data_IF_367102011831
#
_entry.id   IF_367102011831
#
_cell.length_a   1.000
_cell.length_b   1.000
_cell.length_c   1.000
_cell.angle_alpha   90.00
_cell.angle_beta   90.00
_cell.angle_gamma   90.00
#
_symmetry.space_group_name_H-M   'P 1'
#
loop_
_entity.id
_entity.type
_entity.pdbx_description
1 polymer ?
#
# COMPACT_ATOMS: atom_id res chain seq x y z
N UNK A 1 17.88 31.35 -57.72
CA UNK A 1 18.03 31.74 -55.93
C UNK A 1 16.37 31.21 -55.60
N UNK A 2 16.17 29.92 -55.03
CA UNK A 2 16.36 29.67 -53.48
C UNK A 2 15.64 30.59 -52.96
N UNK A 3 14.23 30.10 -52.56
CA UNK A 3 14.37 29.85 -51.37
C UNK A 3 13.14 28.70 -50.83
N UNK A 4 13.33 27.71 -49.98
CA UNK A 4 12.76 26.23 -49.79
C UNK A 4 12.06 27.05 -48.20
N UNK A 5 10.73 26.88 -48.03
CA UNK A 5 9.90 26.33 -46.91
C UNK A 5 9.01 25.54 -46.83
N UNK A 6 9.85 24.46 -46.87
CA UNK A 6 8.90 23.16 -46.60
C UNK A 6 8.68 23.45 -45.11
N UNK A 7 7.58 23.80 -43.97
CA UNK A 7 7.14 23.76 -42.87
C UNK A 7 7.11 21.87 -42.65
N UNK A 8 7.82 21.37 -42.10
CA UNK A 8 7.95 20.11 -41.33
C UNK A 8 6.40 20.38 -39.90
N UNK A 9 5.35 19.99 -40.01
CA UNK A 9 4.71 19.81 -39.04
C UNK A 9 5.53 18.64 -37.89
N UNK A 10 6.11 19.32 -36.80
CA UNK A 10 5.99 18.29 -36.29
C UNK A 10 5.44 17.94 -35.06
N UNK A 11 4.81 16.70 -35.46
CA UNK A 11 3.68 16.24 -34.49
C UNK A 11 4.29 15.71 -32.88
N UNK A 12 3.96 16.63 -32.17
CA UNK A 12 4.44 16.61 -30.90
C UNK A 12 2.89 15.64 -30.35
N UNK A 13 3.52 14.05 -30.57
CA UNK A 13 2.90 12.89 -30.13
C UNK A 13 2.84 13.52 -28.54
N UNK A 14 1.40 13.73 -27.92
CA UNK A 14 0.90 14.28 -26.30
C UNK A 14 1.97 13.32 -25.43
N UNK A 15 2.64 13.15 -24.91
CA UNK A 15 3.08 12.52 -24.09
C UNK A 15 2.41 12.25 -22.82
N UNK A 16 1.23 12.90 -23.06
CA UNK A 16 0.44 12.49 -21.80
C UNK A 16 -0.31 11.24 -21.89
N UNK A 17 -0.06 10.64 -22.82
CA UNK A 17 -1.12 9.34 -23.16
C UNK A 17 -0.55 8.16 -22.66
N UNK A 18 1.23 8.38 -22.41
CA UNK A 18 1.69 6.93 -21.42
C UNK A 18 1.54 7.06 -20.35
N UNK A 19 0.09 6.81 -19.75
CA UNK A 19 -0.03 6.79 -18.65
C UNK A 19 -0.38 5.46 -18.61
N UNK A 20 0.48 4.12 -19.38
CA UNK A 20 0.59 2.97 -19.00
C UNK A 20 0.05 2.67 -17.63
N UNK A 21 -1.00 2.07 -16.74
CA UNK A 21 -0.36 1.99 -15.51
C UNK A 21 0.35 1.05 -14.83
N UNK A 22 1.49 1.62 -14.81
CA UNK A 22 2.99 1.07 -13.79
C UNK A 22 2.33 0.56 -12.52
N UNK A 23 2.45 -1.21 -12.69
CA UNK A 23 2.22 -1.96 -11.76
C UNK A 23 2.63 -2.16 -10.96
N UNK A 24 2.97 -0.90 -9.64
CA UNK A 24 3.95 -1.07 -8.57
C UNK A 24 3.40 -2.28 -7.60
N UNK A 25 2.20 -2.47 -7.84
CA UNK A 25 2.34 -4.24 -6.33
C UNK A 25 1.54 -5.36 -7.72
N UNK A 26 2.05 -6.60 -6.92
CA UNK A 26 1.68 -7.37 -7.91
C UNK A 26 0.07 -7.78 -6.86
N UNK A 27 0.41 -7.99 -5.88
CA UNK A 27 -0.82 -7.74 -4.39
C UNK A 27 -0.74 -6.70 -3.38
N UNK A 28 -1.45 -6.75 -2.46
CA UNK A 28 -1.73 -5.83 -1.48
C UNK A 28 -2.76 -6.99 -0.61
N UNK A 29 -2.18 -6.86 0.89
CA UNK A 29 -3.28 -7.51 1.99
C UNK A 29 -3.38 -6.54 2.99
N UNK A 30 -4.40 -6.37 3.61
CA UNK A 30 -4.68 -5.18 4.59
C UNK A 30 -5.05 -6.37 5.82
N UNK A 31 -4.52 -6.84 6.99
CA UNK A 31 -5.17 -7.57 7.72
C UNK A 31 -4.60 -6.81 9.28
N UNK A 32 -5.95 -7.28 10.26
CA UNK A 32 -5.64 -6.95 11.76
C UNK A 32 -5.97 -8.20 12.58
N UNK A 33 -5.46 -8.05 13.54
CA UNK A 33 -5.62 -9.00 14.68
C UNK A 33 -6.54 -8.60 15.61
N UNK A 34 -7.78 -9.35 15.93
CA UNK A 34 -9.03 -8.87 17.14
C UNK A 34 -8.89 -9.79 18.36
N UNK A 35 -8.15 -9.08 19.50
CA UNK A 35 -8.64 -10.03 21.07
C UNK A 35 -9.95 -10.10 21.33
N UNK A 36 -10.22 -11.07 22.06
CA UNK A 36 -11.54 -11.48 22.96
C UNK A 36 -12.09 -10.18 23.83
N UNK A 37 -10.86 -8.77 24.07
CA UNK A 37 -11.34 -8.16 24.48
C UNK A 37 -11.34 -6.31 23.65
N UNK A 38 -11.37 -6.58 22.17
CA UNK A 38 -11.43 -6.05 21.56
C UNK A 38 -12.69 -5.51 21.01
N UNK A 39 -13.09 -4.18 20.73
CA UNK A 39 -14.35 -4.27 19.50
C UNK A 39 -14.09 -4.52 18.01
N UNK A 40 -14.24 -5.65 18.01
CA UNK A 40 -14.51 -6.41 16.04
C UNK A 40 -15.26 -5.51 15.39
N UNK A 41 -16.26 -4.79 15.48
CA UNK A 41 -17.12 -4.42 14.51
C UNK A 41 -16.28 -2.67 14.22
N UNK A 42 -15.69 -1.95 15.44
CA UNK A 42 -14.93 -0.71 15.44
C UNK A 42 -13.62 -1.05 14.64
N UNK A 43 -12.97 -2.58 14.89
CA UNK A 43 -11.90 -2.66 14.20
C UNK A 43 -11.98 -3.34 12.68
N UNK A 44 -13.32 -4.05 12.24
CA UNK A 44 -13.89 -4.44 11.06
C UNK A 44 -13.47 -2.69 10.00
N UNK A 45 -14.79 -1.91 10.64
CA UNK A 45 -14.11 -0.44 10.08
C UNK A 45 -13.31 -0.27 9.95
N UNK A 46 -12.94 0.23 10.71
CA UNK A 46 -11.30 0.48 10.68
C UNK A 46 -10.87 0.22 9.69
N UNK A 47 -10.47 -1.28 9.10
CA UNK A 47 -10.16 -2.01 8.24
C UNK A 47 -10.35 -1.85 7.11
N UNK A 48 -11.58 -1.68 7.21
CA UNK A 48 -12.69 -1.02 5.16
C UNK A 48 -12.34 0.34 5.17
N UNK A 49 -11.97 1.20 6.31
CA UNK A 49 -11.88 2.45 6.32
C UNK A 49 -9.69 2.68 5.53
N UNK A 50 -8.93 1.37 5.39
CA UNK A 50 -7.86 1.70 4.56
C UNK A 50 -7.93 1.61 3.40
N UNK A 51 -9.13 0.11 3.09
CA UNK A 51 -9.20 0.65 1.65
C UNK A 51 -9.94 1.81 0.75
N UNK A 52 -9.78 2.76 0.20
CA UNK A 52 -10.22 4.00 -0.61
C UNK A 52 -11.03 3.11 -1.45
N UNK A 53 -11.92 2.04 -1.34
CA UNK A 53 -12.92 1.79 -2.90
C UNK A 53 -14.20 1.35 -1.96
N UNK A 54 -15.23 1.40 -2.70
CA UNK A 54 -16.66 0.70 -2.41
C UNK A 54 -16.24 -0.44 -2.54
N UNK A 55 -16.03 -1.45 -1.42
CA UNK A 55 -15.73 -2.87 -0.99
C UNK A 55 -16.98 -3.83 -2.06
N UNK A 56 -18.23 -3.06 -1.41
CA UNK A 56 -19.08 -3.66 -2.28
C UNK A 56 -19.91 -3.79 -3.39
N UNK A 57 -19.65 -2.64 -4.03
CA UNK A 57 -19.08 -2.42 -5.66
C UNK A 57 -17.95 -3.37 -6.19
N UNK A 58 -16.80 -3.22 -5.41
CA UNK A 58 -16.04 -3.79 -6.15
C UNK A 58 -16.14 -5.46 -5.78
N UNK A 59 -17.00 -6.08 -4.99
CA UNK A 59 -17.07 -7.30 -4.19
C UNK A 59 -15.46 -7.51 -4.01
N UNK A 60 -15.24 -6.87 -2.61
CA UNK A 60 -14.08 -7.41 -2.75
C UNK A 60 -14.34 -8.00 -0.85
N UNK A 61 -14.74 -8.84 -0.67
CA UNK A 61 -14.61 -9.37 0.75
C UNK A 61 -14.07 -9.03 1.89
N UNK A 62 -14.34 -8.60 3.37
CA UNK A 62 -13.70 -8.69 4.31
C UNK A 62 -13.65 -10.84 4.92
N UNK A 63 -12.48 -11.02 4.81
CA UNK A 63 -12.31 -12.60 5.19
C UNK A 63 -12.02 -12.10 6.65
N UNK A 64 -12.82 -13.64 7.52
CA UNK A 64 -12.77 -13.99 8.89
C UNK A 64 -12.09 -15.24 8.96
N UNK A 65 -11.21 -15.69 10.40
CA UNK A 65 -10.32 -16.62 9.95
C UNK A 65 -10.14 -16.23 12.17
N UNK A 66 -10.61 -17.61 12.90
CA UNK A 66 -10.40 -17.57 13.98
C UNK A 66 -9.56 -18.30 13.80
N UNK A 67 -8.06 -17.83 15.13
CA UNK A 67 -7.30 -18.70 15.35
C UNK A 67 -6.96 -18.51 16.85
N UNK A 68 -6.47 -19.49 17.49
CA UNK A 68 -5.94 -19.71 18.75
C UNK A 68 -4.51 -18.72 19.26
N UNK A 69 -4.44 -17.84 20.05
CA UNK A 69 -3.20 -16.97 20.38
C UNK A 69 -2.32 -17.29 21.00
N UNK A 70 -1.74 -16.53 21.63
CA UNK A 70 -0.62 -17.13 23.09
C UNK A 70 -1.78 -17.01 24.13
N UNK A 71 -1.14 -18.27 25.19
CA UNK A 71 -2.12 -18.58 26.34
C UNK A 71 -3.58 -19.07 25.29
N UNK A 72 -4.41 -19.75 25.03
CA UNK A 72 -5.85 -20.37 24.34
C UNK A 72 -6.22 -19.49 24.44
N UNK A 73 -6.08 -18.03 23.91
CA UNK A 73 -7.25 -16.86 23.88
C UNK A 73 -7.54 -17.13 22.75
N UNK A 74 -8.76 -16.68 21.90
CA UNK A 74 -9.35 -16.87 20.81
C UNK A 74 -9.13 -15.80 20.48
N UNK A 75 -8.39 -15.84 19.09
CA UNK A 75 -8.11 -14.01 18.18
C UNK A 75 -8.36 -14.58 16.89
N UNK A 76 -9.44 -13.35 16.25
CA UNK A 76 -9.89 -13.55 15.30
C UNK A 76 -9.14 -11.95 14.34
N UNK A 77 -8.90 -12.96 12.65
CA UNK A 77 -7.65 -12.45 11.85
C UNK A 77 -8.89 -11.79 10.82
N UNK A 78 -8.99 -10.78 10.67
CA UNK A 78 -9.79 -9.64 9.48
C UNK A 78 -8.78 -9.39 8.56
N UNK A 79 -9.03 -9.69 7.22
CA UNK A 79 -8.39 -9.44 6.34
C UNK A 79 -8.62 -9.11 5.11
N UNK A 80 -8.56 -8.51 4.30
CA UNK A 80 -8.51 -7.58 2.92
C UNK A 80 -7.83 -7.84 2.02
N UNK A 81 -7.73 -8.75 0.62
CA UNK A 81 -6.71 -8.76 -0.13
C UNK A 81 -7.59 -8.39 -1.61
N UNK A 82 -6.22 -7.21 -2.38
CA UNK A 82 -6.64 -7.00 -3.34
C UNK A 82 -5.27 -7.29 -4.60
N UNK A 83 -5.69 -7.47 -5.71
CA UNK A 83 -4.94 -7.85 -6.92
C UNK A 83 -5.13 -7.88 -8.17
N UNK A 84 -6.04 -6.31 -8.37
CA UNK A 84 -6.09 -5.28 -9.47
C UNK A 84 -5.30 -4.31 -9.04
N UNK A 85 -4.72 -4.11 -10.32
CA UNK A 85 -3.74 -2.91 -10.16
C UNK A 85 -4.14 -1.82 -9.97
N UNK A 86 -5.32 -1.22 -10.26
CA UNK A 86 -6.65 -0.29 -10.04
C UNK A 86 -6.34 -0.05 -8.55
N UNK A 87 -6.69 -1.44 -7.93
CA UNK A 87 -7.19 -1.18 -6.19
C UNK A 87 -5.53 -1.39 -5.63
N UNK A 88 -4.68 -2.40 -6.04
CA UNK A 88 -3.55 -1.98 -5.21
C UNK A 88 -2.76 -0.17 -5.29
N UNK A 89 -3.03 0.17 -6.69
CA UNK A 89 -2.45 1.58 -7.31
C UNK A 89 -3.35 2.70 -6.18
N UNK A 90 -4.59 2.20 -5.84
CA UNK A 90 -5.07 2.99 -4.76
C UNK A 90 -5.40 3.25 -3.76
N UNK A 91 -5.20 1.92 -3.27
CA UNK A 91 -4.30 1.61 -1.72
C UNK A 91 -3.25 2.33 -1.31
N UNK A 92 -1.99 1.82 -2.28
CA UNK A 92 -0.55 2.50 -1.99
C UNK A 92 -0.74 4.13 -2.21
N UNK A 93 -1.45 4.65 -3.11
CA UNK A 93 -1.48 6.47 -2.84
C UNK A 93 -2.01 7.25 -1.78
N UNK A 94 -3.48 6.33 -1.72
CA UNK A 94 -3.84 6.76 -0.28
C UNK A 94 -3.16 6.85 1.37
N UNK A 95 -2.40 5.45 1.24
CA UNK A 95 -1.89 5.10 2.18
C UNK A 95 -0.98 6.17 2.81
N UNK A 96 -0.17 6.10 1.47
CA UNK A 96 1.27 7.16 1.78
C UNK A 96 0.87 8.47 1.43
N UNK A 97 -0.32 8.84 1.30
CA UNK A 97 -0.91 10.69 1.65
C UNK A 97 -1.24 10.02 2.96
N UNK A 98 -1.39 10.17 3.23
CA UNK A 98 -2.29 10.12 5.21
C UNK A 98 -0.28 10.39 6.13
N UNK A 99 0.55 9.32 5.75
CA UNK A 99 1.58 9.38 6.28
C UNK A 99 2.29 10.48 6.12
N UNK A 100 2.75 10.91 7.26
CA UNK A 100 3.71 12.50 7.26
C UNK A 100 4.86 12.23 6.91
N UNK A 101 5.78 13.32 6.57
CA UNK A 101 7.23 13.19 5.81
C UNK A 101 7.96 12.25 6.60
N UNK A 102 7.95 12.82 8.08
CA UNK A 102 8.88 11.62 8.72
C UNK A 102 8.53 10.29 9.25
N UNK A 103 7.54 9.95 8.77
CA UNK A 103 6.55 8.54 8.75
C UNK A 103 7.50 8.32 6.84
N UNK A 104 7.21 8.83 6.10
CA UNK A 104 7.72 8.55 4.54
C UNK A 104 9.24 8.08 5.36
N UNK A 105 10.22 9.18 5.33
CA UNK A 105 11.28 8.98 6.09
C UNK A 105 11.90 7.96 6.83
N UNK A 106 11.24 7.06 8.04
CA UNK A 106 11.27 6.12 8.55
C UNK A 106 10.94 4.71 7.66
N UNK A 107 9.58 4.90 6.88
CA UNK A 107 10.15 3.69 5.65
C UNK A 107 11.03 3.59 5.11
N UNK A 108 11.64 4.55 4.30
CA UNK A 108 12.54 4.45 3.41
C UNK A 108 13.88 4.53 3.92
N UNK A 109 14.01 4.66 5.11
CA UNK A 109 15.45 4.21 6.40
C UNK A 109 15.39 2.71 6.55
N UNK A 110 14.11 2.49 7.00
CA UNK A 110 14.10 0.59 7.18
C UNK A 110 13.32 -0.04 6.60
N UNK A 111 13.51 0.64 4.92
CA UNK A 111 12.60 -0.04 3.44
C UNK A 111 13.47 -1.52 3.02
N UNK A 112 14.85 -1.70 3.53
CA UNK A 112 15.46 -2.94 3.42
C UNK A 112 15.20 -4.03 4.45
N UNK A 113 14.95 -3.84 5.72
CA UNK A 113 14.71 -4.69 7.13
C UNK A 113 13.24 -4.74 6.75
N UNK A 114 12.05 -4.17 6.04
CA UNK A 114 10.84 -4.33 5.99
C UNK A 114 10.59 -4.99 4.20
N UNK A 115 11.31 -5.56 4.00
CA UNK A 115 11.35 -6.12 2.30
C UNK A 115 11.74 -7.79 2.72
N UNK A 116 11.24 -8.13 2.22
CA UNK A 116 11.46 -9.59 2.42
C UNK A 116 12.19 -10.48 1.78
N UNK A 117 12.65 -11.79 1.19
CA UNK A 117 13.30 -12.48 0.24
C UNK A 117 11.97 -13.01 -0.86
N UNK A 118 11.06 -12.51 -0.46
CA UNK A 118 10.18 -12.75 -1.50
C UNK A 118 9.03 -11.82 -2.24
N UNK A 119 9.73 -10.02 -2.25
CA UNK A 119 9.42 -9.10 -1.97
C UNK A 119 8.15 -8.62 -1.73
N UNK A 120 8.12 -9.00 -0.62
CA UNK A 120 6.72 -8.68 0.19
C UNK A 120 7.84 -7.56 1.39
N UNK A 121 6.72 -6.36 0.93
CA UNK A 121 7.59 -4.82 1.59
C UNK A 121 6.29 -5.05 3.08
N UNK A 122 6.82 -4.97 4.21
CA UNK A 122 5.66 -4.49 4.83
C UNK A 122 5.42 -3.37 5.60
N UNK A 123 4.49 -2.92 5.91
CA UNK A 123 3.90 -1.75 6.39
C UNK A 123 3.18 -2.07 7.65
N UNK A 124 2.74 -1.41 8.84
CA UNK A 124 3.07 -1.37 10.17
C UNK A 124 1.93 -0.21 10.50
N UNK A 125 0.57 -0.28 10.99
CA UNK A 125 0.01 1.11 11.30
C UNK A 125 0.01 0.73 12.67
N UNK A 126 0.33 1.91 13.89
CA UNK A 126 -0.28 1.61 14.95
C UNK A 126 -1.73 1.46 15.12
N UNK A 127 -2.18 0.42 15.72
CA UNK A 127 -3.73 0.08 16.12
C UNK A 127 -4.41 1.53 17.08
N UNK A 128 -3.48 1.93 17.75
CA UNK A 128 -4.35 2.55 19.06
C UNK A 128 -4.01 3.93 18.19
N UNK A 129 -3.21 4.39 17.88
CA UNK A 129 -3.08 5.71 16.91
C UNK A 129 -4.06 5.75 15.74
N UNK A 130 -4.23 4.90 15.08
CA UNK A 130 -5.34 4.62 14.27
C UNK A 130 -6.95 4.67 14.64
N UNK A 131 -7.02 3.83 15.51
CA UNK A 131 -8.36 3.77 15.75
C UNK A 131 -8.79 4.64 17.16
N UNK A 132 -7.96 5.80 17.92
CA UNK A 132 -8.17 6.59 18.77
C UNK A 132 -8.15 8.20 18.03
N UNK A 133 -7.14 8.31 17.44
CA UNK A 133 -6.25 9.23 16.98
C UNK A 133 -6.87 9.64 15.28
N UNK A 134 -6.90 8.61 14.55
CA UNK A 134 -7.44 8.56 13.15
C UNK A 134 -6.01 8.75 12.34
N UNK A 135 -5.31 8.67 13.17
CA UNK A 135 -3.91 8.82 12.61
C UNK A 135 -3.00 7.80 12.36
N UNK A 136 -2.35 7.84 10.86
CA UNK A 136 -1.36 6.66 10.29
C UNK A 136 0.09 6.79 10.72
N UNK A 137 0.48 6.19 11.71
CA UNK A 137 1.75 5.93 12.12
C UNK A 137 2.02 4.64 12.10
N UNK A 138 3.29 4.76 11.65
CA UNK A 138 4.49 3.69 11.61
C UNK A 138 4.76 2.52 12.96
N UNK A 139 4.97 1.52 13.06
CA UNK A 139 5.37 0.83 13.95
C UNK A 139 6.20 -0.07 14.32
N UNK A 140 6.65 -0.90 14.99
CA UNK A 140 7.55 -2.10 14.83
C UNK A 140 6.92 -3.06 15.72
N UNK A 141 6.14 -2.43 16.56
CA UNK A 141 4.99 -3.44 17.06
C UNK A 141 4.09 -4.56 17.09
N UNK A 142 3.64 -5.24 17.80
CA UNK A 142 2.82 -6.48 16.95
C UNK A 142 1.23 -5.82 17.40
N UNK A 143 0.85 -5.09 18.13
CA UNK A 143 -0.75 -4.51 17.86
C UNK A 143 -0.69 -3.23 16.74
N UNK A 144 -1.10 -3.70 15.06
CA UNK A 144 -0.82 -2.91 14.24
C UNK A 144 -1.94 -3.64 13.50
N UNK A 145 -2.90 -2.27 12.37
CA UNK A 145 -3.06 -3.01 10.91
C UNK A 145 -1.73 -3.53 9.87
N UNK A 146 -1.55 -4.41 9.41
CA UNK A 146 -0.59 -5.18 8.81
C UNK A 146 -0.90 -4.88 7.19
N UNK A 147 0.32 -4.55 6.72
CA UNK A 147 -0.40 -4.36 5.24
C UNK A 147 0.75 -4.76 4.14
N UNK A 148 0.56 -5.63 3.80
CA UNK A 148 1.67 -6.74 2.91
C UNK A 148 1.17 -6.01 2.00
N UNK A 149 2.48 -5.69 1.25
CA UNK A 149 2.66 -4.87 -0.70
C UNK A 149 3.49 -5.84 -1.14
N UNK A 150 2.72 -6.91 -1.89
CA UNK A 150 4.06 -7.65 -2.76
C UNK A 150 4.16 -6.73 -4.26
N UNK A 151 5.48 -6.63 -4.01
CA UNK A 151 6.11 -5.26 -5.14
C UNK A 151 6.38 -5.88 -6.20
N UNK A 152 5.98 -5.54 -7.65
CA UNK A 152 6.40 -5.79 -9.11
C UNK A 152 7.58 -5.31 -8.95
N UNK A 153 8.70 -6.00 -9.08
CA UNK A 153 9.91 -5.91 -9.54
C UNK A 153 10.59 -6.66 -10.89
N UNK A 154 10.66 -6.39 -11.54
CA UNK A 154 11.35 -7.46 -13.00
C UNK A 154 12.65 -6.71 -13.37
N UNK A 155 13.73 -7.80 -13.44
CA UNK A 155 14.02 -8.93 -12.78
C UNK A 155 13.68 -9.23 -11.23
N UNK A 156 13.27 -10.07 -11.01
CA UNK A 156 12.82 -10.46 -9.56
C UNK A 156 13.55 -10.50 -8.53
N UNK A 157 14.57 -9.23 -8.40
CA UNK A 157 15.77 -8.84 -8.15
C UNK A 157 15.32 -7.99 -6.60
N UNK A 158 15.77 -8.26 -4.97
CA UNK A 158 15.70 -7.52 -4.21
C UNK A 158 15.87 -5.88 -4.71
N UNK A 159 17.12 -5.59 -5.29
CA UNK A 159 17.53 -4.58 -5.56
C UNK A 159 16.69 -3.35 -6.30
N UNK A 160 15.94 -4.49 -7.04
CA UNK A 160 14.91 -3.67 -8.36
C UNK A 160 13.69 -3.53 -7.21
N UNK A 161 13.26 -4.31 -6.07
CA UNK A 161 11.81 -4.12 -5.46
C UNK A 161 12.29 -2.72 -4.43
N UNK A 162 13.78 -2.94 -4.27
CA UNK A 162 13.84 -1.71 -3.38
C UNK A 162 13.85 -0.26 -4.39
N UNK A 163 14.46 0.02 -5.48
CA UNK A 163 14.04 0.45 -6.50
C UNK A 163 12.66 1.41 -6.58
N UNK A 164 11.57 0.52 -6.68
CA UNK A 164 10.35 0.63 -6.51
C UNK A 164 9.60 1.25 -5.27
N UNK A 165 10.10 0.50 -4.19
CA UNK A 165 9.56 0.92 -3.22
C UNK A 165 10.24 2.82 -2.93
N UNK A 166 11.29 3.01 -2.62
CA UNK A 166 12.25 4.36 -3.00
C UNK A 166 10.82 5.18 -4.14
N UNK A 167 11.10 5.08 -5.35
CA UNK A 167 9.86 5.19 -6.37
C UNK A 167 8.21 6.09 -5.64
N UNK A 168 8.06 4.46 -4.80
CA UNK A 168 6.56 5.07 -4.56
C UNK A 168 6.96 6.28 -3.48
N UNK A 169 7.91 5.87 -2.64
CA UNK A 169 8.08 6.47 -1.30
C UNK A 169 8.40 8.43 -1.47
N UNK A 170 9.51 8.42 -2.60
CA UNK A 170 9.76 9.94 -3.08
C UNK A 170 8.65 10.51 -4.16
N UNK A 171 7.93 9.96 -4.77
CA UNK A 171 6.78 10.42 -5.76
C UNK A 171 5.88 11.58 -4.61
N UNK A 172 5.74 10.57 -3.72
CA UNK A 172 4.69 11.55 -2.43
C UNK A 172 5.50 12.22 -1.74
N UNK A 173 7.26 12.85 -2.06
CA UNK A 173 7.15 14.15 -1.35
C UNK A 173 7.42 15.47 -1.61
N UNK A 174 6.96 15.68 -3.03
CA UNK A 174 6.92 16.62 -4.23
C UNK A 174 5.49 17.25 -4.13
N UNK A 175 4.87 16.32 -3.49
CA UNK A 175 3.27 17.50 -3.42
C UNK A 175 3.00 17.66 -1.98
#
# INVERSE_FOLDING_TARGET
>A
MLHNSNQKSKTYINITFFNEIMKYLNKAVASVLVKENEDLEEIKTALECLIPLDLEKEKIPVKRQTAKGFEDKKIVILKIELEKARHTNTLIKDLLNKLTKGQKALLLDQAESRLDNHQHFFIRLDKEKLLKEGRYEITDKGNCFHIKLHIAAFPSKRQEALKVIEKLLKEQRER
#
